data_IF_916309939852
#
_entry.id   IF_916309939852
#
_cell.length_a   1.000
_cell.length_b   1.000
_cell.length_c   1.000
_cell.angle_alpha   90.00
_cell.angle_beta   90.00
_cell.angle_gamma   90.00
#
_symmetry.space_group_name_H-M   'P 1'
#
loop_
_entity.id
_entity.type
_entity.pdbx_description
1 polymer ?
#
# COMPACT_ATOMS: atom_id res chain seq x y z
N UNK A 1 -34.90 47.93 20.25
CA UNK A 1 -35.69 47.14 19.68
C UNK A 1 -34.36 46.58 18.17
N UNK A 2 -34.84 45.59 17.23
CA UNK A 2 -33.10 44.74 16.88
C UNK A 2 -33.26 45.46 15.43
N UNK A 3 -31.92 45.54 14.54
CA UNK A 3 -32.25 44.79 13.65
C UNK A 3 -30.76 45.15 12.32
N UNK A 4 -29.52 44.34 12.97
CA UNK A 4 -28.29 43.96 12.05
C UNK A 4 -28.99 42.93 10.55
N UNK A 5 -28.39 43.36 9.37
CA UNK A 5 -28.82 43.15 8.18
C UNK A 5 -27.71 41.66 7.99
N UNK A 6 -28.47 40.82 6.95
CA UNK A 6 -27.86 39.73 7.40
C UNK A 6 -26.58 39.61 5.57
N UNK A 7 -25.96 38.89 6.23
CA UNK A 7 -24.87 38.23 5.46
C UNK A 7 -25.18 36.78 5.38
N UNK A 8 -25.13 36.20 4.28
CA UNK A 8 -24.70 34.62 3.69
C UNK A 8 -25.31 33.93 2.38
N UNK A 9 -23.49 34.40 1.90
CA UNK A 9 -23.52 33.29 0.73
C UNK A 9 -23.78 32.00 0.88
N UNK A 10 -24.74 31.34 0.32
CA UNK A 10 -24.92 29.81 0.47
C UNK A 10 -24.24 29.23 -0.68
N UNK A 11 -23.44 28.66 -0.37
CA UNK A 11 -23.09 27.75 -1.25
C UNK A 11 -23.77 26.59 -1.69
N UNK A 12 -24.20 26.48 -2.83
CA UNK A 12 -24.91 25.08 -3.24
C UNK A 12 -23.90 23.88 -3.51
N UNK A 13 -23.66 22.98 -2.29
CA UNK A 13 -22.85 21.90 -2.87
C UNK A 13 -23.75 21.02 -2.85
N UNK A 14 -24.40 20.55 -3.96
CA UNK A 14 -24.22 18.77 -4.09
C UNK A 14 -24.02 17.55 -3.25
N UNK A 15 -24.19 16.63 -2.35
CA UNK A 15 -25.13 15.82 -2.83
C UNK A 15 -25.09 14.45 -1.48
N UNK A 16 -26.16 13.15 -2.10
CA UNK A 16 -26.98 12.83 -1.33
C UNK A 16 -26.95 12.41 0.40
N UNK A 17 -27.91 12.03 0.98
CA UNK A 17 -28.05 11.33 2.17
C UNK A 17 -27.42 9.95 2.35
N UNK A 18 -26.87 9.40 3.55
CA UNK A 18 -26.14 8.31 3.66
C UNK A 18 -27.51 7.55 4.64
N UNK A 19 -28.38 6.79 4.21
CA UNK A 19 -29.01 6.18 4.21
C UNK A 19 -28.44 4.49 4.89
N UNK A 20 -28.24 4.64 5.80
CA UNK A 20 -27.01 3.07 6.54
C UNK A 20 -28.25 1.86 5.96
N UNK A 21 -28.05 1.00 5.50
CA UNK A 21 -28.23 -0.38 5.06
C UNK A 21 -27.22 -0.91 5.66
N UNK A 22 -27.21 -1.45 6.88
CA UNK A 22 -26.19 -2.56 7.34
C UNK A 22 -26.23 -3.98 6.63
N UNK A 23 -25.66 -3.96 5.52
CA UNK A 23 -25.22 -5.66 5.29
C UNK A 23 -23.56 -5.44 5.15
N UNK A 24 -23.70 -6.75 6.31
CA UNK A 24 -22.06 -7.28 6.14
C UNK A 24 -22.17 -8.56 4.82
N UNK A 25 -21.82 -7.94 4.01
CA UNK A 25 -21.82 -8.83 2.70
C UNK A 25 -21.48 -7.97 1.70
N UNK A 26 -19.87 -8.45 0.99
CA UNK A 26 -19.47 -7.98 -0.34
C UNK A 26 -18.64 -6.93 -0.11
N UNK A 27 -17.29 -6.64 0.32
CA UNK A 27 -16.45 -5.27 -0.20
C UNK A 27 -16.68 -4.99 -1.24
N UNK A 28 -16.85 -3.50 -1.92
CA UNK A 28 -16.85 -3.11 -3.35
C UNK A 28 -15.32 -3.62 -3.80
N UNK A 29 -15.57 -4.09 -5.08
CA UNK A 29 -14.35 -4.17 -6.75
C UNK A 29 -13.15 -3.33 -6.25
N UNK A 30 -13.40 -1.88 -5.71
CA UNK A 30 -12.40 -0.83 -5.33
C UNK A 30 -11.76 -1.38 -4.00
N UNK A 31 -12.78 -1.86 -2.90
CA UNK A 31 -12.36 -2.10 -1.87
C UNK A 31 -11.24 -2.92 -1.59
N UNK A 32 -11.45 -4.32 -2.48
CA UNK A 32 -10.86 -5.33 -2.94
C UNK A 32 -9.53 -5.32 -3.18
N UNK A 33 -9.43 -3.60 -4.22
CA UNK A 33 -8.03 -3.33 -4.71
C UNK A 33 -7.19 -3.01 -3.70
N UNK A 34 -7.69 -1.99 -3.00
CA UNK A 34 -7.31 -1.62 -2.13
C UNK A 34 -6.56 -2.36 -1.22
N UNK A 35 -7.13 -3.37 -0.44
CA UNK A 35 -6.87 -4.44 0.39
C UNK A 35 -5.60 -5.08 -0.20
N UNK A 36 -5.66 -5.43 -1.60
CA UNK A 36 -4.89 -6.20 -2.15
C UNK A 36 -3.36 -5.37 -2.28
N UNK A 37 -3.67 -3.82 -2.63
CA UNK A 37 -2.37 -2.88 -2.70
C UNK A 37 -1.75 -3.35 -1.53
N UNK A 38 -2.42 -2.51 -0.16
CA UNK A 38 -1.92 -2.64 1.35
C UNK A 38 -0.99 -3.59 1.40
N UNK A 39 -1.61 -4.60 1.12
CA UNK A 39 -0.98 -6.56 1.81
C UNK A 39 0.22 -6.66 1.04
N UNK A 40 -0.09 -6.24 -0.32
CA UNK A 40 1.13 -6.64 -1.18
C UNK A 40 2.27 -5.51 -0.78
N UNK A 41 1.86 -4.48 -0.41
CA UNK A 41 2.94 -3.23 0.04
C UNK A 41 3.69 -3.98 1.39
N UNK A 42 3.03 -4.83 2.51
CA UNK A 42 3.48 -5.27 3.50
C UNK A 42 4.19 -5.83 3.22
N UNK A 43 3.70 -7.12 2.56
CA UNK A 43 4.10 -7.80 2.59
C UNK A 43 5.99 -7.38 1.63
N UNK A 44 6.07 -6.39 1.05
CA UNK A 44 7.34 -6.05 0.45
C UNK A 44 8.12 -5.38 1.61
N UNK A 45 7.55 -4.68 2.57
CA UNK A 45 7.79 -3.80 3.92
C UNK A 45 8.70 -5.01 4.74
N UNK A 46 8.38 -6.53 4.57
CA UNK A 46 8.84 -7.77 4.97
C UNK A 46 9.76 -7.88 4.73
N UNK A 47 10.16 -8.01 3.43
CA UNK A 47 11.69 -8.11 2.50
C UNK A 47 12.16 -7.26 2.57
N UNK A 48 12.11 -6.10 2.77
CA UNK A 48 13.14 -5.25 2.90
C UNK A 48 13.55 -4.97 4.43
N UNK A 49 12.59 -5.49 5.41
CA UNK A 49 13.42 -5.94 6.52
C UNK A 49 13.89 -6.91 7.06
N UNK A 50 13.78 -7.99 6.22
CA UNK A 50 14.35 -8.98 6.16
C UNK A 50 16.02 -8.94 5.41
N UNK A 51 16.08 -7.93 4.32
CA UNK A 51 17.20 -8.07 3.81
C UNK A 51 18.46 -6.87 4.26
N UNK A 52 17.76 -5.99 5.59
CA UNK A 52 18.24 -5.02 6.32
C UNK A 52 18.74 -5.75 7.41
N UNK A 53 18.03 -6.31 7.98
CA UNK A 53 18.30 -7.84 9.02
C UNK A 53 19.92 -8.39 8.78
N UNK A 54 19.71 -8.77 7.10
CA UNK A 54 21.23 -9.61 7.02
C UNK A 54 22.09 -8.97 6.10
N UNK A 55 21.65 -7.75 6.14
CA UNK A 55 23.25 -6.61 5.45
C UNK A 55 22.69 -5.19 5.87
N UNK A 56 23.42 -5.35 7.22
CA UNK A 56 23.15 -4.10 7.64
C UNK A 56 23.92 -2.68 6.69
N UNK A 57 25.00 -2.99 6.06
CA UNK A 57 26.19 -2.14 5.80
C UNK A 57 24.92 -1.45 4.37
N UNK A 58 23.78 -2.19 4.21
CA UNK A 58 23.27 -1.69 2.99
C UNK A 58 21.94 -0.49 3.66
N UNK A 59 22.07 -0.24 4.78
CA UNK A 59 20.78 0.63 5.63
C UNK A 59 20.60 2.14 5.04
N UNK A 60 21.98 2.75 4.75
CA UNK A 60 21.93 4.05 4.07
C UNK A 60 20.84 3.92 2.58
N UNK A 61 21.02 2.93 2.00
CA UNK A 61 20.27 2.83 0.75
C UNK A 61 18.90 2.34 0.92
N UNK A 62 18.85 1.37 1.76
CA UNK A 62 17.71 0.31 2.22
C UNK A 62 16.09 1.33 3.12
N UNK A 63 16.74 1.72 4.07
CA UNK A 63 15.78 2.78 5.22
C UNK A 63 14.97 3.67 4.52
N UNK A 64 15.57 4.63 3.67
CA UNK A 64 14.35 5.42 2.80
C UNK A 64 13.14 4.65 1.59
N UNK A 65 14.05 3.98 1.08
CA UNK A 65 13.18 3.10 0.43
C UNK A 65 12.20 2.31 1.07
N UNK A 66 12.01 1.30 2.14
CA UNK A 66 11.26 1.06 3.09
C UNK A 66 10.26 1.84 3.89
N UNK A 67 10.55 2.57 4.21
CA UNK A 67 10.11 4.16 4.15
C UNK A 67 8.48 4.44 3.85
N UNK A 68 8.96 4.89 2.44
CA UNK A 68 8.03 5.26 1.36
C UNK A 68 7.22 3.55 0.81
N UNK A 69 7.65 2.74 1.13
CA UNK A 69 7.26 1.43 1.17
C UNK A 69 5.88 1.45 2.05
N UNK A 70 6.22 1.75 3.34
CA UNK A 70 5.28 1.85 4.35
C UNK A 70 4.56 2.67 4.39
N UNK A 71 4.94 3.98 3.87
CA UNK A 71 3.66 4.92 3.77
C UNK A 71 2.65 4.55 2.48
N UNK A 72 3.41 3.83 1.04
CA UNK A 72 2.32 3.19 0.55
C UNK A 72 1.41 2.64 1.34
N UNK A 73 1.71 1.69 1.89
CA UNK A 73 0.98 0.77 2.64
C UNK A 73 -0.33 1.31 3.37
N UNK A 74 0.16 2.37 3.96
CA UNK A 74 -0.61 3.16 4.83
C UNK A 74 -1.84 4.18 3.47
N UNK A 75 -1.18 4.29 2.77
CA UNK A 75 -2.12 5.13 2.21
C UNK A 75 -3.57 4.17 1.78
N UNK A 76 -3.03 3.03 1.25
CA UNK A 76 -4.48 2.02 1.11
C UNK A 76 -5.11 1.27 2.03
N UNK A 77 -4.96 1.93 3.84
CA UNK A 77 -5.51 1.35 4.53
C UNK A 77 -4.64 0.49 5.31
N UNK A 78 -3.26 -0.08 5.04
CA UNK A 78 -2.28 -1.10 5.33
C UNK A 78 -2.33 -0.37 7.11
N UNK A 79 -1.73 -1.13 7.50
CA UNK A 79 -1.13 -0.89 9.25
C UNK A 79 -2.29 -0.50 10.36
N UNK A 80 -3.48 -0.07 9.84
CA UNK A 80 -4.54 0.60 10.65
C UNK A 80 -4.69 -0.79 11.13
N UNK A 81 -4.89 -2.12 11.13
CA UNK A 81 -5.27 -3.17 11.94
C UNK A 81 -4.62 -3.37 13.73
N UNK A 82 -3.82 -2.13 13.66
CA UNK A 82 -3.90 -1.52 15.35
C UNK A 82 -4.08 -1.15 16.05
N UNK A 83 -5.34 -0.52 15.87
CA UNK A 83 -6.28 -0.34 16.72
C UNK A 83 -7.29 -1.15 17.37
N UNK A 84 -7.43 -1.49 18.59
CA UNK A 84 -8.08 -2.12 18.95
C UNK A 84 -9.82 -1.65 19.16
N UNK A 85 -10.08 -2.14 18.16
CA UNK A 85 -12.15 -2.42 17.93
C UNK A 85 -12.14 -3.89 18.01
N UNK A 86 -12.84 -4.74 19.03
CA UNK A 86 -13.05 -5.79 19.45
C UNK A 86 -14.20 -6.31 18.30
N UNK A 87 -13.82 -7.38 17.50
CA UNK A 87 -14.69 -8.08 16.68
C UNK A 87 -13.98 -9.35 16.12
N UNK A 88 -14.35 -10.40 17.13
CA UNK A 88 -13.68 -11.86 17.07
C UNK A 88 -13.31 -12.11 15.76
N UNK A 89 -12.38 -13.05 15.34
CA UNK A 89 -11.60 -12.90 14.00
C UNK A 89 -12.23 -14.61 13.37
N UNK A 90 -12.93 -14.69 12.11
CA UNK A 90 -13.40 -15.76 11.64
C UNK A 90 -11.93 -16.53 11.82
N UNK A 91 -12.32 -18.14 11.74
CA UNK A 91 -10.93 -18.89 11.75
C UNK A 91 -10.44 -18.81 9.95
N UNK A 92 -9.19 -18.01 9.70
CA UNK A 92 -8.39 -18.10 8.85
C UNK A 92 -8.05 -19.55 8.55
N UNK A 93 -8.51 -19.92 7.13
CA UNK A 93 -7.89 -21.20 7.19
C UNK A 93 -6.31 -21.09 6.66
N UNK A 94 -5.56 -21.64 7.53
CA UNK A 94 -3.99 -21.54 7.17
C UNK A 94 -3.87 -21.74 5.80
N UNK A 95 -4.08 -20.60 4.83
CA UNK A 95 -3.01 -20.90 3.34
C UNK A 95 -2.19 -21.16 3.64
N UNK A 96 -1.40 -22.12 3.37
CA UNK A 96 -0.22 -22.48 3.79
C UNK A 96 1.13 -21.63 3.32
N UNK A 97 1.92 -21.01 4.54
CA UNK A 97 2.81 -19.68 4.24
C UNK A 97 3.83 -20.43 3.25
N UNK A 98 3.69 -19.80 2.17
CA UNK A 98 5.47 -20.05 1.79
C UNK A 98 6.30 -19.93 2.56
N UNK A 99 7.44 -20.66 3.10
CA UNK A 99 7.89 -19.78 3.90
C UNK A 99 9.17 -18.62 2.69
N UNK A 100 9.17 -17.61 3.79
CA UNK A 100 9.92 -17.05 3.02
C UNK A 100 11.36 -17.18 2.34
N UNK A 101 11.44 -16.80 1.09
CA UNK A 101 12.84 -17.36 0.61
C UNK A 101 14.18 -16.63 1.51
N UNK A 102 14.68 -17.08 1.13
CA UNK A 102 16.19 -17.29 2.49
C UNK A 102 16.56 -15.81 1.46
N UNK A 103 16.93 -14.53 2.18
CA UNK A 103 17.57 -13.50 1.80
C UNK A 103 18.83 -14.46 1.16
N UNK A 104 19.05 -13.42 0.24
CA UNK A 104 20.53 -13.92 -0.44
C UNK A 104 21.67 -13.65 0.31
N UNK A 105 22.94 -14.62 0.19
CA UNK A 105 24.09 -14.56 1.43
C UNK A 105 25.15 -12.93 0.59
N UNK A 106 25.09 -12.71 -0.18
CA UNK A 106 26.01 -11.09 -0.49
C UNK A 106 24.72 -10.33 -1.25
N UNK A 107 25.37 -9.14 -1.13
CA UNK A 107 24.96 -7.82 -0.36
C UNK A 107 23.78 -7.28 -1.99
N UNK A 108 24.85 -8.56 -3.38
CA UNK A 108 24.77 -7.39 -4.71
C UNK A 108 23.19 -8.40 -5.20
N UNK A 109 23.20 -9.82 -4.80
CA UNK A 109 22.18 -10.43 -5.06
C UNK A 109 21.02 -10.51 -3.99
N UNK A 110 20.93 -9.59 -2.87
CA UNK A 110 20.19 -9.33 -2.18
C UNK A 110 19.23 -7.91 -3.01
N UNK A 111 20.53 -7.03 -3.26
CA UNK A 111 20.03 -5.97 -3.89
C UNK A 111 18.64 -6.43 -5.20
N UNK A 112 19.69 -7.26 -6.03
CA UNK A 112 19.38 -7.66 -7.35
C UNK A 112 17.65 -8.26 -7.29
N UNK A 113 17.52 -9.19 -5.97
CA UNK A 113 16.26 -9.77 -5.92
C UNK A 113 15.01 -8.97 -5.19
N UNK A 114 15.42 -7.76 -4.36
CA UNK A 114 14.66 -6.72 -3.78
C UNK A 114 14.23 -5.70 -4.96
N UNK A 115 15.22 -5.57 -5.88
CA UNK A 115 14.47 -4.80 -7.54
C UNK A 115 13.56 -5.57 -8.03
N UNK A 116 14.06 -6.87 -8.21
CA UNK A 116 12.79 -8.06 -9.36
C UNK A 116 11.35 -7.49 -8.45
N UNK A 117 11.72 -7.50 -6.89
CA UNK A 117 10.33 -8.05 -6.23
C UNK A 117 9.68 -6.55 -6.56
N UNK A 118 10.51 -5.41 -6.28
CA UNK A 118 9.46 -3.98 -6.88
C UNK A 118 9.04 -3.78 -8.13
N UNK A 119 9.88 -4.41 -8.95
CA UNK A 119 9.58 -4.28 -10.85
C UNK A 119 8.62 -5.14 -10.98
N UNK A 120 8.12 -6.16 -10.06
CA UNK A 120 7.06 -7.32 -10.24
C UNK A 120 5.77 -6.78 -9.29
N UNK A 121 5.77 -6.27 -8.42
CA UNK A 121 4.94 -5.60 -8.16
C UNK A 121 4.33 -4.29 -8.54
N UNK A 122 4.99 -3.28 -9.01
CA UNK A 122 5.06 -1.98 -9.80
C UNK A 122 3.59 -2.78 -11.18
N UNK A 123 4.29 -3.62 -12.05
CA UNK A 123 4.00 -4.69 -13.30
C UNK A 123 2.66 -4.94 -12.87
N UNK A 124 2.28 -5.92 -11.74
CA UNK A 124 0.60 -5.94 -11.16
C UNK A 124 0.22 -5.10 -11.11
N UNK A 125 0.89 -3.91 -10.42
CA UNK A 125 -0.24 -3.06 -10.42
C UNK A 125 -0.45 -2.06 -11.30
N UNK A 126 0.04 -1.80 -12.20
CA UNK A 126 0.34 -1.33 -13.62
C UNK A 126 -0.57 -1.66 -14.20
N UNK A 127 -1.42 -3.37 -14.35
CA UNK A 127 -1.94 -4.24 -14.90
C UNK A 127 -3.31 -3.80 -13.90
N UNK A 128 -3.54 -3.88 -12.75
CA UNK A 128 -4.45 -4.07 -12.06
C UNK A 128 -5.19 -2.53 -12.15
N UNK A 129 -4.42 -1.60 -12.82
CA UNK A 129 -4.77 0.06 -12.95
C UNK A 129 -6.61 -0.08 -13.76
N UNK A 130 -6.27 -0.94 -14.83
CA UNK A 130 -7.41 -1.01 -15.88
C UNK A 130 -9.00 -1.28 -15.18
N UNK A 131 -8.77 -2.04 -13.85
CA UNK A 131 -9.71 -2.69 -13.19
C UNK A 131 -10.18 -1.96 -12.00
N UNK A 132 -9.96 -0.29 -11.82
CA UNK A 132 -10.21 0.23 -10.67
C UNK A 132 -10.86 1.81 -11.58
N UNK A 133 -11.51 2.16 -10.90
CA UNK A 133 -12.33 3.70 -11.40
C UNK A 133 -11.18 4.40 -10.69
N UNK A 134 -11.27 5.62 -11.57
CA UNK A 134 -11.09 7.29 -10.92
C UNK A 134 -9.71 7.31 -9.78
N UNK A 135 -10.26 8.12 -9.02
CA UNK A 135 -8.92 8.43 -8.00
C UNK A 135 -7.93 7.53 -7.48
N UNK A 136 -8.75 6.23 -7.37
CA UNK A 136 -8.05 5.00 -6.86
C UNK A 136 -6.54 4.37 -8.26
N UNK A 137 -7.64 4.91 -9.64
CA UNK A 137 -6.68 4.06 -10.33
C UNK A 137 -5.23 5.79 -10.49
N UNK A 138 -5.65 6.94 -10.06
CA UNK A 138 -4.38 7.68 -10.00
C UNK A 138 -3.16 7.59 -8.95
N UNK A 139 -3.65 7.35 -7.73
CA UNK A 139 -3.47 6.65 -6.65
C UNK A 139 -2.25 5.09 -6.77
N UNK A 140 -3.15 4.37 -7.20
CA UNK A 140 -2.36 3.53 -8.06
C UNK A 140 -1.08 3.25 -8.92
N UNK A 141 -1.50 4.28 -9.80
CA UNK A 141 -0.59 4.94 -10.84
C UNK A 141 0.64 5.48 -10.71
N UNK A 142 0.94 6.02 -9.22
CA UNK A 142 1.66 6.99 -8.99
C UNK A 142 2.13 5.72 -7.79
N UNK A 143 1.69 5.22 -7.34
CA UNK A 143 2.61 3.96 -6.46
C UNK A 143 3.27 3.33 -6.96
N UNK A 144 2.29 2.93 -8.35
CA UNK A 144 3.56 1.63 -9.41
C UNK A 144 4.78 2.43 -10.05
N UNK A 145 4.78 3.53 -10.14
CA UNK A 145 5.72 4.53 -11.00
C UNK A 145 6.68 4.83 -9.74
N UNK A 146 6.43 5.33 -8.63
CA UNK A 146 7.42 5.39 -7.55
C UNK A 146 8.36 3.11 -7.37
N UNK A 147 7.11 2.59 -7.12
CA UNK A 147 7.96 1.40 -6.93
C UNK A 147 8.80 1.24 -8.29
N UNK A 148 8.47 1.47 -9.54
CA UNK A 148 9.12 1.45 -10.55
C UNK A 148 10.54 2.19 -10.55
N UNK A 149 10.79 3.23 -9.75
CA UNK A 149 11.91 3.87 -9.54
C UNK A 149 12.70 3.72 -8.55
N UNK A 150 12.14 2.81 -6.98
CA UNK A 150 12.97 1.89 -6.19
C UNK A 150 13.69 0.99 -6.99
N UNK A 151 13.15 -0.05 -7.81
CA UNK A 151 13.54 -1.28 -8.45
C UNK A 151 14.78 -0.67 -9.79
N UNK A 152 14.85 0.99 -10.12
CA UNK A 152 16.01 1.44 -10.80
C UNK A 152 16.82 1.56 -9.85
N UNK A 153 16.82 2.47 -8.63
CA UNK A 153 17.57 2.81 -7.57
C UNK A 153 18.58 1.38 -6.95
N UNK A 154 17.89 0.15 -7.10
CA UNK A 154 18.46 -1.15 -6.04
C UNK A 154 18.97 -1.37 -7.37
N UNK A 155 18.82 -1.30 -8.40
CA UNK A 155 19.70 -1.83 -9.55
C UNK A 155 20.97 -1.00 -9.85
N UNK A 156 20.70 -0.04 -9.83
CA UNK A 156 22.24 0.76 -9.96
C UNK A 156 22.66 0.51 -8.37
N UNK A 157 22.40 -0.12 -6.99
CA UNK A 157 22.97 0.04 -6.19
C UNK A 157 24.09 -1.46 -6.43
N UNK A 158 23.47 -2.24 -7.00
CA UNK A 158 24.35 -3.77 -7.58
C UNK A 158 25.63 -3.20 -8.31
N UNK A 159 25.55 -1.80 -9.42
CA UNK A 159 27.07 -2.20 -9.92
C UNK A 159 28.66 -1.53 -8.92
#
# INVERSE_FOLDING_TARGET
>A
MLAGAAGAVLLVGCSPGSESATTVGSRSAADRARARVARDSEALVERYTAVLAAHPALAGLLEPLRAEVVRHAEAFGGGASAAPSGSKPPSASASRSASPSPVPTDEKSALAELARHEKQLADRRTKALLEVPGELARLMASVAAAGAGHAFLLTEGTK
#
